data_IF_122453455319
#
_entry.id   IF_122453455319
#
_cell.length_a   1.000
_cell.length_b   1.000
_cell.length_c   1.000
_cell.angle_alpha   90.00
_cell.angle_beta   90.00
_cell.angle_gamma   90.00
#
_symmetry.space_group_name_H-M   'P 1'
#
loop_
_entity.id
_entity.type
_entity.pdbx_description
1 polymer ?
#
# COMPACT_ATOMS: atom_id res chain seq x y z
N UNK A 1 50.18 2.77 0.09
CA UNK A 1 49.54 2.79 1.64
C UNK A 1 48.16 2.88 1.44
N UNK A 2 47.49 1.29 1.79
CA UNK A 2 46.19 1.50 1.47
C UNK A 2 45.52 1.24 2.98
N UNK A 3 44.60 1.84 2.73
CA UNK A 3 43.35 2.25 3.92
C UNK A 3 42.24 1.11 3.95
N UNK A 4 42.21 -0.01 4.76
CA UNK A 4 41.15 -0.80 4.86
C UNK A 4 39.61 -0.41 4.94
N UNK A 5 38.68 -0.69 4.52
CA UNK A 5 37.24 -0.60 4.55
C UNK A 5 37.23 -1.38 5.65
N UNK A 6 36.44 -1.26 6.61
CA UNK A 6 35.32 -1.26 7.50
C UNK A 6 34.23 -1.08 7.90
N UNK A 7 33.47 -1.15 6.77
CA UNK A 7 31.84 -1.47 7.23
C UNK A 7 30.68 -2.74 6.43
N UNK A 8 30.93 -3.65 7.57
CA UNK A 8 30.37 -5.20 7.29
C UNK A 8 29.59 -4.99 9.27
N UNK A 9 28.99 -3.82 9.44
CA UNK A 9 27.63 -4.20 10.13
C UNK A 9 26.59 -5.15 9.80
N UNK A 10 27.22 -6.60 10.24
CA UNK A 10 26.21 -7.87 9.93
C UNK A 10 25.33 -7.58 11.20
N UNK A 11 24.57 -6.56 11.11
CA UNK A 11 23.22 -6.46 12.37
C UNK A 11 22.50 -7.83 12.06
N UNK A 12 22.78 -9.05 12.84
CA UNK A 12 22.11 -9.76 13.21
C UNK A 12 20.78 -10.08 13.81
N UNK A 13 19.84 -9.15 13.38
CA UNK A 13 18.39 -8.98 13.63
C UNK A 13 17.49 -10.62 12.90
N UNK A 14 17.30 -11.04 14.37
CA UNK A 14 16.76 -12.22 13.85
C UNK A 14 14.78 -11.99 13.19
N UNK A 15 14.42 -12.72 11.66
CA UNK A 15 13.76 -11.75 11.16
C UNK A 15 12.58 -11.49 11.60
N UNK A 16 12.35 -12.29 12.71
CA UNK A 16 11.04 -11.81 13.57
C UNK A 16 11.22 -10.96 14.05
N UNK A 17 12.52 -10.56 14.91
CA UNK A 17 12.25 -9.08 15.24
C UNK A 17 12.43 -7.86 14.77
N UNK A 18 12.82 -7.80 13.79
CA UNK A 18 12.92 -7.14 12.97
C UNK A 18 11.57 -6.93 12.14
N UNK A 19 10.61 -7.99 12.10
CA UNK A 19 9.37 -7.93 11.77
C UNK A 19 8.06 -7.00 13.00
N UNK A 20 8.55 -7.93 14.11
CA UNK A 20 8.04 -6.66 15.26
C UNK A 20 8.17 -5.51 15.39
N UNK A 21 9.15 -5.44 15.21
CA UNK A 21 10.05 -3.98 15.26
C UNK A 21 9.45 -2.67 13.80
N UNK A 22 8.94 -3.31 13.17
CA UNK A 22 8.08 -3.01 11.93
C UNK A 22 6.86 -2.78 12.24
N UNK A 23 6.48 -3.81 12.66
CA UNK A 23 4.95 -3.50 13.42
C UNK A 23 4.27 -2.26 14.30
N UNK A 24 5.46 -2.63 15.26
CA UNK A 24 5.48 -1.49 16.59
C UNK A 24 5.66 0.14 15.74
N UNK A 25 6.60 0.21 14.14
CA UNK A 25 6.89 1.67 13.99
C UNK A 25 5.57 1.89 13.21
N UNK A 26 5.01 0.97 12.82
CA UNK A 26 3.31 1.28 12.10
C UNK A 26 2.57 1.48 13.33
N UNK A 27 2.32 1.22 14.23
CA UNK A 27 1.06 1.29 14.75
C UNK A 27 0.49 3.12 14.92
N UNK A 28 1.35 4.08 14.68
CA UNK A 28 0.66 5.62 14.53
C UNK A 28 -0.09 5.58 13.04
N UNK A 29 0.70 5.08 12.49
CA UNK A 29 -0.29 4.94 11.35
C UNK A 29 -1.36 4.80 11.19
N UNK A 30 -1.88 3.83 11.64
CA UNK A 30 -3.06 2.81 12.04
C UNK A 30 -4.46 4.14 11.76
N UNK A 31 -4.01 5.41 12.50
CA UNK A 31 -4.86 6.18 13.48
C UNK A 31 -5.29 7.13 11.88
N UNK A 32 -4.68 7.34 11.18
CA UNK A 32 -4.76 7.64 9.61
C UNK A 32 -5.88 6.64 9.04
N UNK A 33 -5.79 5.13 9.17
CA UNK A 33 -6.66 4.05 8.42
C UNK A 33 -8.25 4.09 8.51
N UNK A 34 -8.24 4.14 10.15
CA UNK A 34 -9.32 4.06 10.62
C UNK A 34 -10.45 5.11 9.86
N UNK A 35 -10.36 6.57 9.74
CA UNK A 35 -11.79 7.66 9.49
C UNK A 35 -11.45 7.22 8.15
N UNK A 36 -10.67 6.76 6.96
CA UNK A 36 -10.67 6.68 5.23
C UNK A 36 -11.38 5.25 5.45
N UNK A 37 -11.01 4.13 6.32
CA UNK A 37 -11.71 2.96 5.88
C UNK A 37 -13.31 3.50 6.11
N UNK A 38 -13.63 4.15 7.15
CA UNK A 38 -15.24 4.65 7.36
C UNK A 38 -15.75 5.05 6.15
N UNK A 39 -15.21 6.43 5.78
CA UNK A 39 -15.32 7.55 5.08
C UNK A 39 -15.85 6.34 3.44
N UNK A 40 -15.11 5.24 3.30
CA UNK A 40 -14.94 4.36 2.20
C UNK A 40 -16.00 3.94 2.22
N UNK A 41 -16.23 3.10 2.96
CA UNK A 41 -17.31 1.96 3.45
C UNK A 41 -18.69 2.52 3.53
N UNK A 42 -18.96 4.34 3.47
CA UNK A 42 -19.96 4.98 3.45
C UNK A 42 -20.10 5.27 2.11
N UNK A 43 -19.21 5.74 1.72
CA UNK A 43 -19.21 6.27 0.16
C UNK A 43 -20.10 5.16 -0.79
N UNK A 44 -19.18 3.87 -0.84
CA UNK A 44 -19.20 2.62 -1.26
C UNK A 44 -20.84 2.16 -0.95
N UNK A 45 -21.04 2.15 -0.31
CA UNK A 45 -23.10 1.57 0.55
C UNK A 45 -23.79 2.88 0.03
N UNK A 46 -23.71 4.22 0.09
CA UNK A 46 -24.04 5.40 -0.96
C UNK A 46 -24.07 5.09 -2.27
N UNK A 47 -23.24 4.67 -2.87
CA UNK A 47 -23.24 4.17 -4.41
C UNK A 47 -23.57 2.83 -4.59
N UNK A 48 -23.93 2.12 -3.93
CA UNK A 48 -25.17 1.11 -3.95
C UNK A 48 -24.22 -0.26 -4.45
N UNK A 49 -23.17 -0.21 -3.71
CA UNK A 49 -22.26 -1.56 -3.60
C UNK A 49 -22.57 -1.84 -2.24
N UNK A 50 -22.84 -3.62 -1.79
CA UNK A 50 -22.78 -4.06 -0.67
C UNK A 50 -21.50 -3.98 0.44
N UNK A 51 -21.47 -4.22 1.37
CA UNK A 51 -20.55 -3.83 2.69
C UNK A 51 -19.47 -5.44 2.12
N UNK A 52 -19.74 -6.34 1.41
CA UNK A 52 -18.99 -7.08 0.97
C UNK A 52 -18.25 -6.72 -0.36
N UNK A 53 -19.01 -6.43 -1.37
CA UNK A 53 -18.32 -5.66 -1.91
C UNK A 53 -17.62 -4.59 -2.28
N UNK A 54 -17.61 -3.77 -0.89
CA UNK A 54 -17.02 -2.44 -0.02
C UNK A 54 -15.46 -3.00 0.23
N UNK A 55 -15.82 -4.02 1.32
CA UNK A 55 -14.66 -4.44 1.81
C UNK A 55 -13.52 -5.38 0.65
N UNK A 56 -14.19 -6.05 -0.29
CA UNK A 56 -13.39 -6.46 -1.66
C UNK A 56 -13.01 -5.50 -2.56
N UNK A 57 -13.33 -4.78 -2.83
CA UNK A 57 -12.67 -3.39 -3.32
C UNK A 57 -11.28 -2.96 -2.41
N UNK A 58 -11.73 -3.01 -0.98
CA UNK A 58 -10.29 -2.59 -0.34
C UNK A 58 -9.60 -3.68 0.06
N UNK A 59 -9.54 -4.76 -0.03
CA UNK A 59 -8.74 -5.59 -0.32
C UNK A 59 -8.11 -5.71 -1.73
N UNK A 60 -8.73 -5.25 -2.49
CA UNK A 60 -8.15 -5.69 -3.89
C UNK A 60 -7.31 -4.46 -4.60
N UNK A 61 -7.65 -3.19 -4.78
CA UNK A 61 -7.34 -1.89 -4.44
C UNK A 61 -6.76 -1.26 -3.34
N UNK A 62 -5.98 -1.67 -2.73
CA UNK A 62 -5.24 -1.24 -1.78
C UNK A 62 -4.41 0.06 -1.18
N UNK A 63 -5.18 1.18 -1.98
CA UNK A 63 -4.99 2.45 -1.83
C UNK A 63 -6.29 3.67 -1.85
N UNK A 64 -5.92 4.32 -0.56
CA UNK A 64 -7.10 5.10 -0.11
C UNK A 64 -7.68 6.05 -1.48
N UNK A 65 -6.68 6.28 -2.20
CA UNK A 65 -7.08 7.49 -2.95
C UNK A 65 -8.02 6.89 -4.41
N UNK A 66 -7.54 5.73 -5.23
CA UNK A 66 -7.44 4.87 -6.03
C UNK A 66 -9.33 3.66 -5.77
N UNK A 67 -9.56 3.51 -4.38
CA UNK A 67 -10.55 2.70 -3.87
C UNK A 67 -12.11 4.06 -4.06
N UNK A 68 -11.32 5.13 -3.59
CA UNK A 68 -12.91 6.44 -4.04
C UNK A 68 -12.98 6.56 -5.84
N UNK A 69 -11.94 6.97 -6.08
CA UNK A 69 -11.79 6.60 -7.96
C UNK A 69 -12.50 5.61 -8.26
N UNK A 70 -12.50 4.25 -7.71
CA UNK A 70 -13.35 2.99 -8.47
C UNK A 70 -14.69 3.45 -8.78
N UNK A 71 -14.96 4.11 -7.10
CA UNK A 71 -16.23 3.74 -6.83
C UNK A 71 -17.53 4.81 -7.35
N UNK A 72 -16.73 5.85 -7.57
CA UNK A 72 -17.05 7.38 -8.07
C UNK A 72 -17.24 6.89 -9.68
N UNK A 73 -16.46 6.21 -10.26
CA UNK A 73 -16.38 5.91 -11.77
C UNK A 73 -17.28 5.21 -12.41
N UNK A 74 -17.59 3.95 -11.17
CA UNK A 74 -18.22 3.40 -11.57
C UNK A 74 -19.94 3.21 -11.13
N UNK A 75 -19.97 4.17 -9.81
CA UNK A 75 -21.45 4.91 -10.09
C UNK A 75 -21.85 5.76 -10.99
N UNK A 76 -20.81 6.64 -11.50
CA UNK A 76 -21.46 7.14 -12.82
C UNK A 76 -21.42 6.77 -14.05
N UNK A 77 -21.13 5.33 -14.07
CA UNK A 77 -21.49 4.27 -15.38
C UNK A 77 -20.10 4.57 -16.16
N UNK A 78 -19.16 4.79 -15.52
CA UNK A 78 -18.00 5.13 -16.42
C UNK A 78 -17.59 3.25 -17.42
N UNK A 79 -17.00 2.89 -18.40
CA UNK A 79 -16.98 1.54 -18.53
C UNK A 79 -16.21 1.24 -18.16
N UNK A 80 -15.74 -0.64 -17.66
CA UNK A 80 -14.64 -1.15 -16.51
C UNK A 80 -13.71 -0.88 -17.29
N UNK A 81 -13.38 -0.69 -18.02
CA UNK A 81 -12.06 -0.86 -18.63
C UNK A 81 -11.58 0.24 -18.52
N UNK A 82 -11.78 1.16 -18.77
CA UNK A 82 -11.26 2.97 -18.12
C UNK A 82 -11.46 3.16 -16.67
N UNK A 83 -12.07 2.52 -15.71
CA UNK A 83 -11.97 2.31 -14.07
C UNK A 83 -10.73 2.23 -14.22
N UNK A 84 -10.46 0.89 -14.61
CA UNK A 84 -9.44 -0.31 -14.40
C UNK A 84 -7.77 0.99 -15.26
N UNK A 85 -8.23 1.43 -15.86
CA UNK A 85 -6.82 2.24 -16.49
C UNK A 85 -6.19 3.47 -16.01
N UNK A 86 -7.93 3.89 -15.16
CA UNK A 86 -7.51 5.01 -14.66
C UNK A 86 -7.20 4.68 -12.91
N UNK A 87 -7.81 3.72 -12.54
CA UNK A 87 -7.03 3.48 -11.26
C UNK A 87 -5.61 3.02 -10.98
N UNK A 88 -5.19 1.88 -12.30
CA UNK A 88 -3.96 1.86 -12.87
C UNK A 88 -2.88 3.23 -12.60
N UNK A 89 -3.71 4.06 -12.91
CA UNK A 89 -2.98 5.21 -13.56
C UNK A 89 -2.61 6.25 -12.30
N UNK A 90 -3.62 6.54 -11.64
CA UNK A 90 -3.19 6.92 -10.24
C UNK A 90 -2.25 6.55 -9.52
N UNK A 91 -2.47 5.13 -9.51
CA UNK A 91 -1.21 4.18 -8.95
C UNK A 91 0.44 4.21 -9.38
N UNK A 92 0.02 4.35 -10.28
CA UNK A 92 1.78 5.05 -11.12
C UNK A 92 2.44 5.94 -10.09
N UNK A 93 2.16 6.51 -9.66
CA UNK A 93 2.85 7.44 -8.07
C UNK A 93 3.55 6.85 -6.93
N UNK A 94 2.95 5.09 -7.07
CA UNK A 94 3.79 4.05 -6.44
C UNK A 94 5.28 3.99 -6.83
N UNK A 95 5.31 4.08 -8.31
CA UNK A 95 6.73 4.04 -9.06
C UNK A 95 7.78 4.63 -8.08
N UNK A 96 7.53 5.77 -8.01
CA UNK A 96 8.69 6.79 -6.75
C UNK A 96 8.83 6.37 -5.88
N UNK A 97 8.22 5.55 -5.30
CA UNK A 97 8.90 4.69 -4.20
C UNK A 97 10.11 3.72 -4.66
N UNK A 98 10.01 2.95 -6.24
CA UNK A 98 10.77 1.97 -6.08
C UNK A 98 12.39 1.98 -5.62
N UNK A 99 12.70 3.27 -6.08
CA UNK A 99 14.48 3.55 -5.59
C UNK A 99 14.94 3.68 -4.15
N UNK A 100 13.63 3.86 -2.98
CA UNK A 100 13.91 3.76 -1.57
C UNK A 100 13.38 2.55 -1.18
N UNK A 101 12.55 1.81 -1.64
CA UNK A 101 12.61 0.11 -1.94
C UNK A 101 13.51 -0.35 -2.10
N UNK A 102 14.31 -0.51 -3.34
CA UNK A 102 14.37 -1.09 -4.31
C UNK A 102 16.31 -2.16 -3.61
N UNK A 103 16.84 -1.05 -2.01
CA UNK A 103 17.87 -1.24 -1.44
C UNK A 103 16.99 -2.05 -0.05
N UNK A 104 15.61 -2.23 0.21
CA UNK A 104 14.94 -2.54 0.86
C UNK A 104 14.48 -4.15 0.92
N UNK A 105 14.23 -4.20 -0.31
CA UNK A 105 13.79 -5.68 -1.17
C UNK A 105 14.48 -6.66 -0.49
N UNK A 106 13.73 -7.73 -0.07
CA UNK A 106 14.40 -9.15 0.63
C UNK A 106 14.77 -10.12 -0.82
N UNK A 107 15.31 -10.73 -1.44
CA UNK A 107 15.53 -11.52 -2.13
C UNK A 107 14.74 -13.14 -2.38
N UNK A 108 13.83 -12.68 -1.54
CA UNK A 108 12.77 -13.62 -1.16
C UNK A 108 11.57 -13.81 -2.36
N UNK A 109 10.85 -14.66 -2.50
CA UNK A 109 9.61 -14.74 -3.51
C UNK A 109 8.90 -14.22 -3.25
N UNK A 110 8.36 -13.72 -1.91
CA UNK A 110 7.52 -13.21 -1.41
C UNK A 110 7.30 -11.70 -1.38
N UNK A 111 8.35 -10.92 -1.82
CA UNK A 111 8.30 -9.37 -2.11
C UNK A 111 7.36 -8.84 -2.64
N UNK A 112 6.02 -9.60 -3.77
CA UNK A 112 5.20 -9.08 -4.35
C UNK A 112 3.86 -8.63 -3.06
N UNK A 113 3.84 -9.62 -2.66
CA UNK A 113 3.06 -9.77 -1.30
C UNK A 113 3.29 -8.69 -0.72
N UNK A 114 4.60 -8.20 -0.20
CA UNK A 114 5.00 -7.51 0.45
C UNK A 114 4.71 -6.16 0.00
N UNK A 115 4.86 -6.09 -1.46
CA UNK A 115 4.33 -4.75 -2.35
C UNK A 115 3.00 -4.74 -2.47
N UNK A 116 2.33 -5.29 -2.18
CA UNK A 116 0.78 -4.79 -2.45
C UNK A 116 0.28 -4.36 -1.08
N UNK A 117 1.29 -4.42 0.08
CA UNK A 117 0.58 -4.03 1.52
C UNK A 117 1.67 -2.07 1.69
N UNK A 118 2.34 -1.98 0.38
CA UNK A 118 2.79 -0.58 0.29
C UNK A 118 1.66 0.34 0.28
N UNK A 119 2.00 1.48 0.85
CA UNK A 119 1.07 2.78 1.19
C UNK A 119 1.75 3.66 1.29
N UNK A 120 1.28 4.65 0.60
CA UNK A 120 2.04 6.15 0.38
C UNK A 120 2.37 7.07 2.00
N UNK A 121 1.54 6.64 3.06
CA UNK A 121 1.84 6.94 4.17
C UNK A 121 2.89 6.93 4.95
N UNK A 122 3.73 6.28 4.87
CA UNK A 122 5.22 5.85 4.58
C UNK A 122 6.17 7.00 4.32
N UNK A 123 5.74 7.76 3.70
CA UNK A 123 6.74 8.85 2.84
C UNK A 123 5.62 9.81 2.70
N UNK A 124 4.55 9.96 3.49
CA UNK A 124 3.78 11.08 4.04
C UNK A 124 4.37 12.05 5.40
#
# INVERSE_FOLDING_TARGET
>A
MSQPADHTVHANHSPLRSALQGVREAIPLLGGYIPVALSFGLVATQAGFTTWEAAAISALIYAGASQFLFVGMIAAGAPLWLVVAMTLLINVRHVVYGPNLAALLPSSRHWPWLMHGLTDQVFA
#
